data_IF_622563051823
#
_entry.id   IF_622563051823
#
_cell.length_a   1.000
_cell.length_b   1.000
_cell.length_c   1.000
_cell.angle_alpha   90.00
_cell.angle_beta   90.00
_cell.angle_gamma   90.00
#
_symmetry.space_group_name_H-M   'P 1'
#
loop_
_entity.id
_entity.type
_entity.pdbx_description
1 polymer ?
#
# COMPACT_ATOMS: atom_id res chain seq x y z
N UNK A 1 76.41 31.50 4.94
CA UNK A 1 75.98 31.16 5.36
C UNK A 1 74.42 30.85 5.91
N UNK A 2 74.04 32.53 6.03
CA UNK A 2 72.25 32.39 6.08
C UNK A 2 71.68 31.89 5.24
N UNK A 3 71.97 32.00 3.69
CA UNK A 3 71.32 31.45 2.73
C UNK A 3 71.43 30.06 3.10
N UNK A 4 72.24 28.87 3.22
CA UNK A 4 72.56 27.58 3.46
C UNK A 4 71.48 26.78 4.33
N UNK A 5 71.85 27.90 5.54
CA UNK A 5 70.76 27.61 6.48
C UNK A 5 69.30 27.74 6.15
N UNK A 6 68.93 28.48 5.41
CA UNK A 6 67.73 28.80 5.18
C UNK A 6 67.29 28.02 3.80
N UNK A 7 67.88 27.55 3.12
CA UNK A 7 67.81 26.75 2.15
C UNK A 7 67.62 25.27 2.99
N UNK A 8 68.99 24.51 3.80
CA UNK A 8 68.00 23.29 4.93
C UNK A 8 66.95 23.44 5.62
N UNK A 9 66.81 24.65 6.16
CA UNK A 9 65.49 24.87 6.99
C UNK A 9 64.08 24.56 6.09
N UNK A 10 64.03 25.22 4.97
CA UNK A 10 63.06 24.70 3.68
C UNK A 10 63.01 23.56 3.27
N UNK A 11 64.21 22.74 3.05
CA UNK A 11 64.34 21.06 2.74
C UNK A 11 63.54 20.70 4.07
N UNK A 12 63.98 21.26 5.38
CA UNK A 12 63.34 20.49 6.35
C UNK A 12 62.19 20.59 6.62
N UNK A 13 61.45 21.55 6.13
CA UNK A 13 60.01 21.98 6.35
C UNK A 13 59.42 21.03 5.20
N UNK A 14 59.64 20.89 3.94
CA UNK A 14 59.56 19.79 3.27
C UNK A 14 59.78 18.95 3.75
N UNK A 15 60.22 18.17 3.96
CA UNK A 15 60.59 16.73 4.15
C UNK A 15 59.47 16.13 5.37
N UNK A 16 59.53 17.24 6.23
CA UNK A 16 58.24 17.12 7.64
C UNK A 16 56.59 17.06 7.03
N UNK A 17 56.33 17.78 6.01
CA UNK A 17 55.19 18.02 4.81
C UNK A 17 55.67 16.64 4.47
N UNK A 18 55.95 16.36 3.75
CA UNK A 18 55.97 14.86 3.02
C UNK A 18 55.69 13.86 4.40
N UNK A 19 56.37 13.89 5.18
CA UNK A 19 56.14 13.15 6.45
C UNK A 19 55.00 12.98 6.69
N UNK A 20 54.32 13.97 7.15
CA UNK A 20 52.37 14.13 7.66
C UNK A 20 51.98 13.64 6.63
N UNK A 21 52.21 13.44 5.05
CA UNK A 21 51.67 13.34 3.93
C UNK A 21 51.61 11.32 4.14
N UNK A 22 52.51 11.13 4.20
CA UNK A 22 52.81 9.93 4.03
C UNK A 22 52.82 8.92 5.49
N UNK A 23 52.38 9.85 6.64
CA UNK A 23 51.69 9.01 8.03
C UNK A 23 50.50 9.22 7.91
N UNK A 24 49.89 10.00 6.83
CA UNK A 24 48.51 9.83 6.88
C UNK A 24 48.09 8.80 5.93
N UNK A 25 48.58 8.92 4.74
CA UNK A 25 48.33 8.01 3.78
C UNK A 25 48.58 6.26 4.18
N UNK A 26 49.08 5.78 4.56
CA UNK A 26 49.68 4.72 5.86
C UNK A 26 48.48 4.51 6.46
N UNK A 27 48.01 5.97 7.41
CA UNK A 27 47.23 4.86 8.49
C UNK A 27 46.04 5.41 8.45
N UNK A 28 45.30 6.53 7.07
CA UNK A 28 43.70 6.41 6.04
C UNK A 28 43.46 5.24 5.13
N UNK A 29 44.78 4.69 5.04
CA UNK A 29 44.66 4.19 3.61
C UNK A 29 44.27 4.62 2.71
N UNK A 30 43.93 6.02 2.31
CA UNK A 30 43.48 7.56 1.60
C UNK A 30 44.60 7.49 0.66
N UNK A 31 44.61 7.80 -0.65
CA UNK A 31 45.67 8.59 -1.15
C UNK A 31 45.45 10.40 -1.17
N UNK A 32 44.50 10.53 -1.08
CA UNK A 32 44.24 11.54 -0.67
C UNK A 32 43.81 12.73 0.66
N UNK A 33 44.24 13.57 1.38
CA UNK A 33 43.35 14.17 2.67
C UNK A 33 42.58 15.55 2.40
N UNK A 34 42.78 16.18 1.54
CA UNK A 34 42.21 17.35 0.99
C UNK A 34 42.00 17.68 -0.15
N UNK A 35 41.19 18.00 -0.82
CA UNK A 35 40.69 18.35 -2.20
C UNK A 35 42.04 19.66 -3.01
N UNK A 36 42.52 20.18 -2.01
CA UNK A 36 43.68 20.94 -2.27
C UNK A 36 45.08 20.23 -2.84
N UNK A 37 45.05 18.54 -2.50
CA UNK A 37 46.45 17.77 -3.04
C UNK A 37 45.62 16.98 -4.55
N UNK A 38 44.61 16.98 -4.61
CA UNK A 38 44.08 16.84 -6.32
C UNK A 38 42.88 17.12 -6.61
N UNK A 39 42.28 18.32 -7.17
CA UNK A 39 40.61 18.57 -7.07
C UNK A 39 40.24 17.60 -8.17
N UNK A 40 40.85 16.88 -9.29
CA UNK A 40 40.44 16.07 -9.89
C UNK A 40 39.62 14.81 -9.52
N UNK A 41 40.93 14.15 -9.13
CA UNK A 41 40.77 13.11 -7.78
C UNK A 41 39.79 12.91 -7.03
N UNK A 42 39.53 14.15 -6.15
CA UNK A 42 38.99 14.21 -4.97
C UNK A 42 37.36 14.22 -5.57
N UNK A 43 37.63 14.99 -6.44
CA UNK A 43 36.29 15.28 -7.19
C UNK A 43 35.64 13.37 -7.58
N UNK A 44 36.44 13.03 -7.93
CA UNK A 44 35.90 11.65 -8.22
C UNK A 44 35.33 10.31 -7.14
N UNK A 45 36.62 10.70 -6.48
CA UNK A 45 36.31 10.28 -4.58
C UNK A 45 34.98 10.32 -4.20
N UNK A 46 34.49 12.06 -4.38
CA UNK A 46 33.38 12.35 -3.77
C UNK A 46 32.23 11.73 -4.96
N UNK A 47 32.63 12.01 -5.97
CA UNK A 47 31.54 11.15 -6.61
C UNK A 47 30.97 9.33 -6.49
N UNK A 48 31.77 9.26 -6.21
CA UNK A 48 31.88 7.41 -6.15
C UNK A 48 31.39 7.17 -4.72
N UNK A 49 31.84 8.19 -3.58
CA UNK A 49 31.01 8.14 -1.78
C UNK A 49 29.74 8.45 -1.78
N UNK A 50 29.16 9.33 -2.72
CA UNK A 50 27.63 9.50 -3.17
C UNK A 50 27.01 8.15 -3.55
N UNK A 51 27.95 7.67 -4.83
CA UNK A 51 27.30 6.62 -5.78
C UNK A 51 26.71 5.43 -4.24
N UNK A 52 27.83 5.02 -3.97
CA UNK A 52 27.91 4.27 -2.98
C UNK A 52 26.97 4.51 -1.84
N UNK A 53 26.96 5.83 -0.66
CA UNK A 53 25.83 5.99 0.11
C UNK A 53 24.27 5.50 -0.60
N UNK A 54 23.97 6.54 -1.94
CA UNK A 54 22.47 5.86 -2.59
C UNK A 54 21.98 4.70 -2.85
N UNK A 55 23.54 3.45 -3.44
CA UNK A 55 23.32 1.97 -3.41
C UNK A 55 22.92 1.43 -2.00
N UNK A 56 23.44 1.90 -1.24
CA UNK A 56 23.38 1.48 0.48
C UNK A 56 22.17 1.67 1.13
N UNK A 57 21.91 2.78 0.83
CA UNK A 57 20.22 3.30 1.36
C UNK A 57 19.04 2.61 0.52
N UNK A 58 19.65 2.26 -1.16
CA UNK A 58 18.54 1.45 -1.65
C UNK A 58 18.87 0.31 -1.14
N UNK A 59 19.90 -0.64 -0.87
CA UNK A 59 19.80 -1.70 -0.25
C UNK A 59 19.18 -2.13 0.83
N UNK A 60 18.98 -1.07 1.83
CA UNK A 60 18.18 -1.30 3.20
C UNK A 60 17.13 -0.98 3.14
N UNK A 61 16.24 -0.21 1.87
CA UNK A 61 15.06 -0.16 1.70
C UNK A 61 14.67 -1.15 0.84
N UNK A 62 15.21 -2.25 0.14
CA UNK A 62 14.99 -2.97 -0.40
C UNK A 62 14.83 -4.27 0.62
N UNK A 63 16.02 -5.03 1.63
CA UNK A 63 15.69 -5.70 2.28
C UNK A 63 14.84 -5.24 3.58
N UNK A 64 14.22 -4.35 3.91
CA UNK A 64 13.55 -3.87 4.88
C UNK A 64 11.80 -4.60 3.87
N UNK A 65 11.68 -4.53 2.17
CA UNK A 65 10.72 -4.64 1.92
C UNK A 65 10.44 -5.79 1.35
N UNK A 66 11.64 -6.94 1.69
CA UNK A 66 11.87 -8.18 1.44
C UNK A 66 11.41 -9.01 2.47
N UNK A 67 11.70 -8.11 3.69
CA UNK A 67 11.20 -8.50 5.45
C UNK A 67 9.28 -8.15 5.28
N UNK A 68 9.44 -6.89 4.92
CA UNK A 68 7.38 -7.09 5.22
C UNK A 68 7.40 -8.35 4.16
N UNK A 69 7.51 -8.25 2.63
CA UNK A 69 7.02 -9.45 1.67
C UNK A 69 6.83 -10.76 2.16
N UNK A 70 7.77 -11.33 2.84
CA UNK A 70 8.02 -12.47 3.78
C UNK A 70 6.86 -12.85 4.35
N UNK A 71 6.76 -11.40 5.47
CA UNK A 71 5.73 -11.97 6.19
C UNK A 71 4.31 -12.07 5.34
N UNK A 72 4.26 -10.66 5.07
CA UNK A 72 3.06 -11.05 3.98
C UNK A 72 2.64 -12.58 3.12
N UNK A 73 3.95 -13.10 2.81
CA UNK A 73 4.35 -14.18 1.72
C UNK A 73 3.60 -15.45 2.75
N UNK A 74 4.11 -15.88 4.04
CA UNK A 74 3.84 -16.67 4.96
C UNK A 74 2.17 -16.37 6.07
N UNK A 75 1.82 -15.16 5.72
CA UNK A 75 0.42 -14.82 6.50
C UNK A 75 -0.51 -15.19 5.15
N UNK A 76 -0.21 -14.82 4.26
CA UNK A 76 -1.13 -15.10 2.87
C UNK A 76 -1.47 -16.95 2.58
N UNK A 77 -0.22 -17.49 3.03
CA UNK A 77 -0.05 -19.23 2.92
C UNK A 77 -1.05 -19.89 3.96
N UNK A 78 -1.14 -18.86 5.06
CA UNK A 78 -2.05 -19.45 6.00
C UNK A 78 -3.22 -19.27 6.08
N UNK A 79 -3.77 -17.72 5.55
CA UNK A 79 -4.99 -17.29 5.16
C UNK A 79 -5.88 -18.24 3.97
N UNK A 80 -4.89 -18.49 2.64
CA UNK A 80 -5.06 -19.87 2.20
C UNK A 80 -5.76 -21.37 2.88
N UNK A 81 -4.99 -21.90 3.88
CA UNK A 81 -5.30 -22.68 4.44
C UNK A 81 -6.54 -22.52 5.42
N UNK A 82 -6.68 -21.40 5.57
CA UNK A 82 -7.95 -21.08 6.52
C UNK A 82 -9.12 -20.94 5.90
N UNK A 83 -9.03 -20.52 4.39
CA UNK A 83 -10.41 -20.58 3.48
C UNK A 83 -10.51 -21.75 2.82
N UNK A 84 -9.35 -22.42 2.65
CA UNK A 84 -9.69 -23.93 2.07
C UNK A 84 -10.37 -25.08 3.43
N UNK A 85 -10.00 -24.65 4.37
CA UNK A 85 -10.73 -25.44 5.41
C UNK A 85 -12.08 -24.74 5.94
N UNK A 86 -12.18 -23.51 5.87
CA UNK A 86 -13.57 -23.09 5.86
C UNK A 86 -14.49 -23.59 4.45
N UNK A 87 -13.67 -23.56 3.16
CA UNK A 87 -14.41 -24.70 1.88
C UNK A 87 -15.08 -25.68 2.98
N UNK A 88 -14.03 -26.70 3.04
CA UNK A 88 -14.35 -28.18 3.27
C UNK A 88 -15.02 -28.29 4.55
N UNK A 89 -15.33 -27.14 5.21
CA UNK A 89 -16.28 -27.13 6.18
C UNK A 89 -17.65 -26.51 6.01
N UNK A 90 -17.65 -25.89 5.24
CA UNK A 90 -18.90 -25.58 4.67
C UNK A 90 -19.81 -26.90 3.15
N UNK A 91 -18.50 -27.80 2.54
CA UNK A 91 -19.50 -29.14 1.87
C UNK A 91 -20.02 -29.81 2.98
N UNK A 92 -19.22 -29.74 4.22
CA UNK A 92 -19.73 -31.35 5.38
C UNK A 92 -21.16 -30.50 5.83
N UNK A 93 -21.25 -28.90 5.90
CA UNK A 93 -22.13 -28.59 6.51
C UNK A 93 -24.26 -28.54 5.82
N UNK A 94 -23.27 -28.13 3.99
CA UNK A 94 -24.35 -28.38 3.11
C UNK A 94 -24.40 -29.87 2.33
N UNK A 95 -24.17 -30.70 3.34
CA UNK A 95 -24.61 -32.41 3.15
C UNK A 95 -26.09 -32.33 3.88
N UNK A 96 -27.04 -33.18 3.12
CA UNK A 96 -28.54 -33.15 3.66
C UNK A 96 -28.78 -34.35 4.76
N UNK A 97 -27.63 -35.07 5.11
CA UNK A 97 -27.30 -35.57 6.12
C UNK A 97 -26.78 -35.05 7.44
N UNK A 98 -26.28 -34.01 7.68
CA UNK A 98 -25.54 -33.42 9.05
C UNK A 98 -26.85 -32.83 9.53
N UNK A 99 -26.64 -32.89 10.96
CA UNK A 99 -27.83 -32.10 11.73
C UNK A 99 -27.28 -30.84 12.23
N UNK A 100 -28.41 -30.18 12.66
CA UNK A 100 -28.68 -28.67 13.43
C UNK A 100 -27.42 -28.76 14.07
N UNK A 101 -27.60 -29.54 14.95
CA UNK A 101 -26.44 -29.68 16.44
C UNK A 101 -24.96 -29.38 15.48
N UNK A 102 -24.83 -30.25 14.48
CA UNK A 102 -23.19 -30.39 13.97
C UNK A 102 -22.97 -28.92 13.14
N UNK A 103 -24.12 -28.50 12.36
CA UNK A 103 -24.14 -27.12 11.82
C UNK A 103 -23.58 -26.15 12.97
N UNK A 104 -23.91 -26.18 13.93
CA UNK A 104 -23.63 -25.03 15.15
C UNK A 104 -22.51 -24.79 15.31
N UNK A 105 -22.02 -26.64 15.38
CA UNK A 105 -20.74 -26.66 15.68
C UNK A 105 -19.35 -26.16 14.72
N UNK A 106 -20.29 -26.75 13.63
CA UNK A 106 -19.05 -26.75 12.38
C UNK A 106 -19.49 -24.26 12.91
N UNK A 107 -20.28 -23.95 13.04
CA UNK A 107 -20.47 -22.37 12.97
C UNK A 107 -19.14 -21.92 13.71
N UNK A 108 -19.53 -22.60 14.98
CA UNK A 108 -18.39 -21.91 16.39
C UNK A 108 -16.88 -22.10 15.87
N UNK A 109 -16.78 -23.46 15.03
CA UNK A 109 -15.43 -23.34 14.63
C UNK A 109 -15.31 -22.11 13.68
N UNK A 110 -16.04 -22.24 12.84
CA UNK A 110 -15.83 -21.03 11.57
C UNK A 110 -15.68 -19.49 12.46
N UNK A 111 -16.29 -19.57 13.64
CA UNK A 111 -16.10 -18.37 14.45
C UNK A 111 -14.69 -17.82 14.80
N UNK A 112 -13.91 -18.94 15.27
CA UNK A 112 -12.67 -18.95 15.08
C UNK A 112 -11.56 -18.52 14.34
N UNK A 113 -12.03 -19.79 13.07
CA UNK A 113 -11.66 -19.35 11.95
C UNK A 113 -11.56 -18.14 11.44
N UNK A 114 -12.22 -16.85 11.59
CA UNK A 114 -12.89 -15.44 11.38
C UNK A 114 -11.89 -14.83 11.95
N UNK A 115 -11.93 -15.17 13.25
CA UNK A 115 -10.80 -14.27 14.71
C UNK A 115 -9.68 -14.72 13.60
N UNK A 116 -9.21 -15.75 13.62
CA UNK A 116 -7.45 -16.18 13.01
C UNK A 116 -7.63 -15.13 11.70
N UNK A 117 -8.28 -15.43 10.80
CA UNK A 117 -8.43 -14.44 9.43
C UNK A 117 -8.10 -13.02 9.93
N UNK A 118 -8.87 -12.36 10.98
CA UNK A 118 -8.94 -10.75 11.13
C UNK A 118 -7.56 -10.47 11.80
N UNK A 119 -7.14 -11.38 12.70
CA UNK A 119 -5.48 -11.37 13.20
C UNK A 119 -4.56 -11.09 12.16
N UNK A 120 -4.15 -12.14 10.99
CA UNK A 120 -3.66 -11.97 9.84
C UNK A 120 -3.63 -11.27 8.56
N UNK A 121 -5.12 -10.51 8.82
CA UNK A 121 -5.09 -9.52 7.54
C UNK A 121 -4.89 -7.61 8.18
N UNK A 122 -4.40 -8.35 9.68
CA UNK A 122 -3.95 -6.91 10.52
C UNK A 122 -2.61 -7.35 10.86
N UNK A 123 -1.80 -8.00 10.11
CA UNK A 123 -0.44 -7.97 10.78
C UNK A 123 0.33 -6.81 10.31
N UNK A 124 1.28 -6.91 11.53
CA UNK A 124 2.29 -5.80 10.84
C UNK A 124 3.86 -6.00 11.07
N UNK A 125 4.28 -5.03 10.40
CA UNK A 125 5.86 -5.18 10.41
C UNK A 125 6.62 -3.68 10.34
N UNK A 126 7.48 -3.92 11.60
CA UNK A 126 8.02 -2.51 12.22
C UNK A 126 6.92 -1.84 12.53
N UNK A 127 5.97 -1.81 12.84
CA UNK A 127 4.72 -1.02 13.48
C UNK A 127 3.61 -0.50 12.42
N UNK A 128 3.98 -1.22 11.29
CA UNK A 128 3.20 -0.91 9.59
C UNK A 128 2.37 -1.70 9.17
N UNK A 129 0.83 -2.00 9.02
CA UNK A 129 0.32 -2.35 8.28
C UNK A 129 0.17 -2.52 6.86
N UNK A 130 0.61 -4.28 6.80
CA UNK A 130 1.29 -4.89 5.40
C UNK A 130 -0.05 -4.85 4.10
N UNK A 131 -1.64 -4.69 4.72
CA UNK A 131 -2.48 -4.81 3.69
C UNK A 131 -3.12 -3.49 3.77
N UNK A 132 -3.07 -2.51 4.04
CA UNK A 132 -3.67 -1.58 4.06
C UNK A 132 -3.80 -0.30 3.21
N UNK A 133 -2.48 -0.55 2.24
CA UNK A 133 -2.62 -0.19 1.02
C UNK A 133 -1.63 1.02 0.68
N UNK A 134 -1.70 2.51 0.82
CA UNK A 134 -0.92 3.19 0.64
C UNK A 134 -0.43 4.03 1.38
N UNK A 135 -1.55 4.13 2.75
CA UNK A 135 -1.22 4.27 4.20
C UNK A 135 -1.14 3.21 5.14
N UNK A 136 0.48 3.26 5.48
CA UNK A 136 0.54 1.81 6.12
C UNK A 136 -0.09 2.21 7.92
N UNK A 137 -0.24 3.43 8.26
CA UNK A 137 -0.73 3.68 9.72
C UNK A 137 -2.05 3.47 9.97
N UNK A 138 -2.74 3.39 9.00
CA UNK A 138 -4.12 3.15 8.80
C UNK A 138 -4.70 1.56 9.32
N UNK A 139 -5.17 1.03 10.27
CA UNK A 139 -5.80 -0.30 10.56
C UNK A 139 -6.67 -0.96 9.41
N UNK A 140 -6.24 -1.60 8.76
CA UNK A 140 -6.71 -1.92 7.54
C UNK A 140 -8.50 -3.18 7.51
N UNK A 141 -8.52 -3.88 8.50
CA UNK A 141 -9.49 -4.49 9.14
C UNK A 141 -10.05 -4.02 10.15
N UNK A 142 -11.16 -3.03 10.16
CA UNK A 142 -11.65 -2.78 11.24
C UNK A 142 -13.23 -3.42 11.97
N UNK A 143 -13.70 -4.10 13.40
CA UNK A 143 -15.16 -4.65 13.83
C UNK A 143 -15.22 -3.59 14.11
N UNK A 144 -16.90 -3.75 14.03
CA UNK A 144 -17.69 -2.59 14.87
C UNK A 144 -18.72 -3.36 15.44
N UNK A 145 -19.64 -2.41 15.90
CA UNK A 145 -20.35 -2.76 17.35
C UNK A 145 -21.08 -4.68 17.20
N UNK A 146 -21.28 -4.56 16.21
CA UNK A 146 -22.02 -5.65 15.44
C UNK A 146 -21.33 -7.13 15.01
N UNK A 147 -20.17 -6.98 14.98
CA UNK A 147 -19.01 -8.03 14.68
C UNK A 147 -18.86 -8.26 13.19
N UNK A 148 -19.19 -7.16 12.46
CA UNK A 148 -18.69 -6.58 11.17
C UNK A 148 -17.37 -6.42 11.07
N UNK A 149 -16.58 -6.84 9.74
CA UNK A 149 -15.47 -6.35 9.32
C UNK A 149 -15.44 -5.87 7.93
N UNK A 150 -15.07 -4.15 8.19
CA UNK A 150 -14.61 -3.63 7.13
C UNK A 150 -13.28 -3.00 6.68
N UNK A 151 -13.15 -3.52 5.32
CA UNK A 151 -12.13 -2.88 5.22
C UNK A 151 -11.46 -0.98 4.53
N UNK A 152 -10.70 -0.75 5.49
CA UNK A 152 -10.67 0.89 5.76
C UNK A 152 -9.56 1.55 5.05
N UNK A 153 -8.62 0.59 4.33
CA UNK A 153 -7.20 0.67 3.41
C UNK A 153 -7.97 0.82 1.81
N UNK A 154 -6.86 1.37 1.29
CA UNK A 154 -7.35 2.25 0.01
C UNK A 154 -6.24 0.62 -0.99
N UNK A 155 -6.89 0.85 -2.31
CA UNK A 155 -6.00 -0.14 -3.31
C UNK A 155 -4.64 0.12 -3.88
N UNK A 156 -3.97 1.04 -3.58
CA UNK A 156 -3.03 1.59 -4.23
C UNK A 156 -1.88 0.96 -3.38
N UNK A 157 -0.88 0.52 -3.77
CA UNK A 157 0.45 -0.18 -3.74
C UNK A 157 1.59 1.20 -3.61
N UNK A 158 2.51 1.21 -2.32
CA UNK A 158 3.64 1.65 -1.89
C UNK A 158 4.69 1.57 -3.09
N UNK A 159 5.27 2.23 -3.40
CA UNK A 159 6.72 2.24 -4.14
C UNK A 159 7.67 2.19 -3.51
N UNK A 160 8.91 1.84 -3.61
CA UNK A 160 9.96 1.69 -2.93
C UNK A 160 10.78 1.86 -4.40
N UNK A 161 12.36 2.82 -3.74
CA UNK A 161 13.72 2.28 -4.59
C UNK A 161 14.29 0.98 -5.15
N UNK A 162 14.45 1.18 -6.44
CA UNK A 162 15.17 -0.48 -6.38
C UNK A 162 16.55 -0.10 -7.20
N UNK A 163 16.33 1.25 -7.54
CA UNK A 163 17.62 1.65 -8.01
C UNK A 163 17.46 3.05 -8.73
N UNK A 164 19.10 3.97 -8.62
CA UNK A 164 19.09 4.80 -8.70
C UNK A 164 18.10 5.77 -9.56
N UNK A 165 16.76 6.64 -9.23
CA UNK A 165 15.47 7.07 -10.32
C UNK A 165 14.53 5.85 -10.55
N UNK A 166 14.60 4.50 -10.19
CA UNK A 166 14.02 3.49 -10.76
C UNK A 166 13.25 3.16 -9.26
N UNK A 167 11.87 2.78 -9.17
CA UNK A 167 10.72 2.69 -8.32
C UNK A 167 9.99 1.38 -8.68
N UNK A 168 9.61 0.60 -7.73
CA UNK A 168 8.75 -0.54 -7.97
C UNK A 168 7.75 -0.70 -6.82
N UNK A 169 6.39 -0.99 -7.03
CA UNK A 169 5.36 -1.38 -6.03
C UNK A 169 5.84 -2.36 -5.19
N UNK A 170 5.41 -2.45 -3.73
CA UNK A 170 5.94 -3.29 -3.09
C UNK A 170 4.80 -3.68 -2.18
N UNK A 171 4.92 -4.97 -1.40
CA UNK A 171 3.48 -5.61 -1.05
C UNK A 171 2.54 -6.08 -1.75
N UNK A 172 1.40 -6.07 -1.20
CA UNK A 172 0.00 -6.22 -1.42
C UNK A 172 -1.31 -5.39 -0.72
N UNK A 173 -2.03 -5.11 -1.20
CA UNK A 173 -3.02 -4.46 -0.21
C UNK A 173 -4.40 -5.50 -0.12
N UNK A 174 -5.32 -5.24 0.74
CA UNK A 174 -6.20 -5.76 0.85
C UNK A 174 -7.01 -5.75 0.42
N UNK A 175 -7.55 -5.23 -0.98
CA UNK A 175 -8.58 -5.40 -2.06
C UNK A 175 -7.69 -6.59 -2.80
N UNK A 176 -6.61 -6.71 -2.85
CA UNK A 176 -5.85 -7.49 -4.21
C UNK A 176 -5.97 -9.20 -3.38
N UNK A 177 -6.15 -9.30 -1.97
CA UNK A 177 -5.99 -10.57 -1.31
C UNK A 177 -7.32 -11.19 -0.32
N UNK A 178 -7.84 -10.01 0.17
CA UNK A 178 -9.60 -10.40 1.06
C UNK A 178 -10.65 -9.70 0.68
N UNK A 179 -10.64 -9.02 -0.79
CA UNK A 179 -11.56 -8.52 -1.47
C UNK A 179 -11.78 -9.26 -3.16
N UNK A 180 -12.83 -10.40 -3.15
CA UNK A 180 -12.86 -10.68 -3.88
C UNK A 180 -14.11 -9.85 -5.23
N UNK A 181 -13.55 -10.51 -6.61
CA UNK A 181 -14.34 -9.81 -7.35
C UNK A 181 -15.85 -10.60 -7.50
N UNK A 182 -16.99 -9.72 -6.84
CA UNK A 182 -18.00 -10.21 -7.04
C UNK A 182 -18.68 -10.61 -8.63
N UNK A 183 -18.67 -8.94 -9.19
CA UNK A 183 -18.94 -8.74 -10.07
C UNK A 183 -17.92 -7.54 -10.80
N UNK A 184 -17.84 -8.07 -12.58
CA UNK A 184 -17.14 -6.77 -13.07
C UNK A 184 -17.97 -6.91 -14.23
N UNK A 185 -17.82 -5.52 -15.26
CA UNK A 185 -18.19 -4.82 -16.23
C UNK A 185 -17.58 -4.13 -16.87
N UNK A 186 -17.81 -4.67 -18.50
CA UNK A 186 -16.93 -3.49 -19.20
C UNK A 186 -17.58 -2.36 -20.05
N UNK A 187 -16.62 -1.61 -20.72
CA UNK A 187 -17.62 -0.85 -21.73
C UNK A 187 -18.67 -1.54 -22.20
N UNK A 188 -19.99 0.32 -21.80
CA UNK A 188 -21.09 0.34 -22.31
C UNK A 188 -21.96 -0.82 -21.48
N UNK A 189 -21.49 -1.88 -20.69
CA UNK A 189 -22.06 -2.88 -19.87
C UNK A 189 -22.76 -2.38 -18.78
N UNK A 190 -23.56 -3.21 -18.15
CA UNK A 190 -24.08 -2.67 -16.69
C UNK A 190 -23.33 -3.31 -15.89
N UNK A 191 -22.78 -2.85 -14.52
CA UNK A 191 -22.24 -3.45 -13.71
C UNK A 191 -23.62 -4.08 -12.71
N UNK A 192 -24.34 -5.05 -11.90
CA UNK A 192 -24.82 -5.26 -10.68
C UNK A 192 -23.55 -5.44 -9.57
N UNK A 193 -24.45 -4.97 -8.35
CA UNK A 193 -22.96 -4.92 -6.89
C UNK A 193 -24.02 -4.77 -5.83
N UNK A 194 -23.68 -5.48 -4.85
CA UNK A 194 -23.99 -5.13 -3.68
C UNK A 194 -23.98 -4.01 -2.79
N UNK A 195 -24.80 -3.61 -2.04
CA UNK A 195 -24.47 -2.27 -1.19
C UNK A 195 -23.06 -2.53 -0.22
N UNK A 196 -22.49 -3.49 0.12
CA UNK A 196 -21.35 -3.80 0.78
C UNK A 196 -20.04 -3.82 0.05
N UNK A 197 -20.32 -3.63 -1.63
CA UNK A 197 -19.58 -4.12 -2.52
C UNK A 197 -18.63 -2.50 -2.61
N UNK A 198 -16.69 -2.87 -2.76
CA UNK A 198 -16.44 -1.31 -3.15
C UNK A 198 -16.13 -1.43 -4.28
N UNK A 199 -16.49 -0.87 -5.17
CA UNK A 199 -16.12 -0.10 -6.43
C UNK A 199 -14.87 -0.50 -6.75
N UNK A 200 -14.14 -0.98 -8.17
CA UNK A 200 -12.80 -0.40 -8.33
C UNK A 200 -12.90 0.08 -10.29
N UNK A 201 -12.31 0.87 -10.11
CA UNK A 201 -12.15 0.75 -12.36
C UNK A 201 -10.50 0.34 -12.43
N UNK A 202 -10.55 0.42 -13.61
CA UNK A 202 -9.11 0.19 -14.49
C UNK A 202 -7.78 0.25 -13.44
N UNK A 203 -8.18 1.68 -13.21
CA UNK A 203 -6.89 2.49 -12.78
C UNK A 203 -6.68 2.39 -11.54
N UNK A 204 -7.12 1.25 -10.76
CA UNK A 204 -7.71 0.79 -9.49
C UNK A 204 -8.12 2.52 -8.38
N UNK A 205 -9.12 3.17 -8.96
CA UNK A 205 -9.83 4.09 -8.58
C UNK A 205 -10.91 3.51 -8.13
N UNK A 206 -11.16 4.23 -6.68
CA UNK A 206 -12.41 3.83 -5.84
C UNK A 206 -13.83 4.93 -5.92
N UNK A 207 -14.72 4.20 -6.40
CA UNK A 207 -15.94 4.76 -6.77
C UNK A 207 -17.14 4.19 -5.44
N UNK A 208 -17.63 5.18 -4.53
CA UNK A 208 -18.10 5.15 -3.23
C UNK A 208 -19.53 5.55 -3.87
N UNK A 209 -20.30 4.87 -3.15
CA UNK A 209 -21.81 5.37 -3.09
C UNK A 209 -22.47 6.26 -2.41
N UNK A 210 -23.08 7.36 -3.16
CA UNK A 210 -22.80 8.82 -2.68
C UNK A 210 -24.53 9.18 -2.91
N UNK A 211 -24.84 10.17 -1.72
CA UNK A 211 -26.06 10.94 -2.07
C UNK A 211 -25.56 12.21 -3.14
N UNK A 212 -26.39 12.73 -3.84
CA UNK A 212 -25.64 14.04 -4.59
C UNK A 212 -26.21 15.15 -3.68
N UNK A 213 -26.15 15.61 -2.87
CA UNK A 213 -26.23 16.67 -2.09
C UNK A 213 -26.45 17.91 -3.58
N UNK A 214 -27.36 18.56 -2.95
CA UNK A 214 -28.42 19.01 -4.61
C UNK A 214 -27.38 19.51 -5.46
N UNK A 215 -27.21 18.85 -6.82
CA UNK A 215 -27.21 18.99 -7.63
C UNK A 215 -28.39 18.71 -8.92
N UNK A 216 -29.26 18.91 -8.18
CA UNK A 216 -30.82 19.08 -9.27
C UNK A 216 -30.56 20.65 -9.79
N UNK A 217 -30.46 20.52 -11.01
CA UNK A 217 -30.09 22.07 -11.94
C UNK A 217 -31.67 22.63 -11.08
N UNK A 218 -32.21 23.29 -10.10
CA UNK A 218 -32.83 23.87 -9.58
C UNK A 218 -32.81 25.32 -10.62
N UNK A 219 -33.06 25.74 -12.04
CA UNK A 219 -33.80 26.52 -12.34
C UNK A 219 -34.86 26.72 -11.27
N UNK A 220 -34.59 27.59 -10.55
CA UNK A 220 -35.85 28.60 -9.56
C UNK A 220 -36.93 28.62 -10.04
N UNK A 221 -38.01 27.94 -9.61
CA UNK A 221 -38.35 28.08 -8.15
C UNK A 221 -39.04 26.42 -7.70
N UNK A 222 -38.53 25.26 -7.96
CA UNK A 222 -38.80 24.11 -7.71
C UNK A 222 -37.88 23.74 -6.57
N UNK A 223 -38.68 22.95 -5.51
CA UNK A 223 -38.13 22.36 -4.50
C UNK A 223 -38.22 21.06 -4.91
N UNK A 224 -38.86 20.42 -5.64
CA UNK A 224 -39.15 19.25 -6.38
C UNK A 224 -38.11 18.52 -7.21
N UNK A 225 -38.03 17.34 -6.40
CA UNK A 225 -36.73 16.23 -6.73
C UNK A 225 -37.55 15.11 -7.80
N UNK A 226 -37.25 15.19 -8.43
CA UNK A 226 -37.88 14.45 -10.40
C UNK A 226 -36.91 13.21 -10.10
N UNK A 227 -37.12 12.02 -10.11
CA UNK A 227 -36.71 10.65 -10.16
C UNK A 227 -37.76 9.67 -10.96
N UNK A 228 -36.81 8.59 -11.38
CA UNK A 228 -37.43 7.22 -12.26
C UNK A 228 -37.75 6.02 -11.33
N UNK A 229 -38.70 5.14 -11.59
CA UNK A 229 -39.21 4.00 -10.71
C UNK A 229 -37.53 3.12 -10.31
N UNK A 230 -37.18 2.94 -11.06
CA UNK A 230 -35.91 2.16 -10.93
C UNK A 230 -34.76 2.96 -9.98
N UNK A 231 -34.50 4.15 -9.79
CA UNK A 231 -34.14 5.00 -9.21
C UNK A 231 -33.64 4.89 -8.08
N UNK A 232 -33.11 4.33 -7.12
CA UNK A 232 -33.01 4.19 -5.29
C UNK A 232 -32.80 6.08 -5.09
N UNK A 233 -33.04 6.39 -4.41
CA UNK A 233 -33.24 7.61 -3.35
C UNK A 233 -32.34 7.95 -1.99
N UNK A 234 -31.72 8.32 -1.41
CA UNK A 234 -31.07 8.62 -0.58
C UNK A 234 -30.80 9.89 0.17
N UNK A 235 -31.17 9.72 1.72
CA UNK A 235 -30.73 11.42 2.10
C UNK A 235 -29.48 11.45 2.98
N UNK A 236 -29.68 12.77 3.73
CA UNK A 236 -28.18 12.98 4.57
C UNK A 236 -27.79 12.23 5.66
N UNK A 237 -28.99 11.15 6.13
CA UNK A 237 -28.11 9.92 6.31
C UNK A 237 -27.39 8.97 6.29
N UNK A 238 -27.74 8.77 4.81
CA UNK A 238 -27.38 7.83 3.98
C UNK A 238 -28.64 6.89 3.80
N UNK A 239 -29.36 6.92 4.60
CA UNK A 239 -30.91 5.91 4.03
C UNK A 239 -31.56 6.04 2.99
N UNK A 240 -31.48 4.62 2.80
CA UNK A 240 -31.91 4.44 1.41
C UNK A 240 -33.73 4.51 1.45
N UNK A 241 -33.96 5.05 0.19
CA UNK A 241 -35.36 5.05 -0.39
C UNK A 241 -35.82 4.92 -1.12
N UNK A 242 -36.80 3.68 -1.39
CA UNK A 242 -36.84 3.41 -3.06
C UNK A 242 -38.39 3.06 -3.26
N UNK A 243 -39.25 3.63 -4.31
CA UNK A 243 -40.61 3.74 -5.02
C UNK A 243 -41.01 2.21 -4.23
N UNK A 244 -42.30 2.41 -3.69
CA UNK A 244 -42.99 1.13 -3.40
C UNK A 244 -43.53 0.47 -4.64
N UNK A 245 -44.05 -0.79 -4.67
CA UNK A 245 -44.58 -1.24 -6.14
C UNK A 245 -46.09 -0.49 -6.71
N UNK A 246 -46.54 -0.20 -5.32
CA UNK A 246 -47.79 0.87 -5.59
C UNK A 246 -47.31 2.17 -6.85
N UNK A 247 -46.16 2.22 -6.21
CA UNK A 247 -45.68 4.24 -7.28
C UNK A 247 -46.59 5.27 -6.29
N UNK A 248 -47.07 5.15 -5.07
CA UNK A 248 -47.76 5.82 -4.14
C UNK A 248 -46.85 6.63 -3.40
N UNK A 249 -45.63 5.79 -2.49
CA UNK A 249 -44.47 6.85 -2.13
C UNK A 249 -43.19 5.67 -1.86
N UNK A 250 -42.10 6.76 -2.20
CA UNK A 250 -40.75 5.84 -1.23
C UNK A 250 -40.25 5.56 0.06
N UNK A 251 -40.13 4.65 -0.02
CA UNK A 251 -40.40 3.39 1.41
C UNK A 251 -38.98 3.32 1.74
N UNK A 252 -38.29 3.15 3.14
CA UNK A 252 -37.33 2.95 3.74
C UNK A 252 -37.42 1.79 4.32
N UNK A 253 -36.15 1.04 4.71
CA UNK A 253 -35.94 -0.22 5.53
C UNK A 253 -36.67 -0.22 6.38
N UNK A 254 -36.70 0.70 7.64
CA UNK A 254 -37.33 0.91 8.48
C UNK A 254 -38.70 0.69 8.83
N UNK A 255 -39.70 0.90 7.56
CA UNK A 255 -40.76 0.65 7.04
C UNK A 255 -41.63 2.36 7.12
N UNK A 256 -40.46 3.55 7.09
CA UNK A 256 -41.10 5.06 6.84
C UNK A 256 -41.31 4.86 5.54
N UNK A 257 -42.41 6.48 4.96
CA UNK A 257 -42.90 6.38 3.83
C UNK A 257 -42.61 8.06 3.44
N UNK A 258 -42.49 8.01 2.38
CA UNK A 258 -42.84 9.70 1.76
C UNK A 258 -43.47 9.34 0.57
N UNK A 259 -44.74 10.08 0.80
CA UNK A 259 -45.84 10.13 -0.48
C UNK A 259 -45.04 10.80 -1.69
N UNK A 260 -44.94 10.58 -2.91
CA UNK A 260 -45.24 10.70 -4.15
C UNK A 260 -45.91 11.30 -5.04
N UNK A 261 -45.52 12.03 -6.14
CA UNK A 261 -46.77 12.15 -6.82
C UNK A 261 -46.41 12.10 -8.02
N UNK A 262 -47.03 11.74 -9.13
CA UNK A 262 -46.59 11.32 -10.53
C UNK A 262 -47.26 9.84 -10.92
N UNK A 263 -47.45 9.87 -11.93
CA UNK A 263 -47.11 8.27 -12.34
C UNK A 263 -46.04 8.05 -13.04
N UNK A 264 -44.90 8.35 -13.28
CA UNK A 264 -43.95 8.42 -13.74
C UNK A 264 -43.40 10.18 -14.41
N UNK A 265 -42.55 10.42 -14.89
CA UNK A 265 -41.51 10.16 -14.06
C UNK A 265 -42.11 10.85 -12.48
N UNK A 266 -41.80 10.55 -11.19
CA UNK A 266 -42.32 10.75 -10.26
C UNK A 266 -41.18 11.97 -9.12
N UNK A 267 -42.13 12.42 -8.29
CA UNK A 267 -41.53 13.35 -7.88
C UNK A 267 -42.10 14.01 -6.49
N UNK A 268 -41.19 14.18 -5.97
CA UNK A 268 -41.27 14.74 -4.36
C UNK A 268 -40.91 16.24 -4.26
N UNK A 269 -42.08 16.58 -3.45
CA UNK A 269 -41.55 18.52 -2.71
C UNK A 269 -40.56 18.33 -1.84
N UNK A 270 -39.27 18.78 -2.16
CA UNK A 270 -38.63 19.07 -0.42
C UNK A 270 -38.85 19.79 0.13
N UNK A 271 -39.41 20.99 -0.29
CA UNK A 271 -40.13 21.45 0.95
C UNK A 271 -41.15 21.07 1.94
N UNK A 272 -42.19 19.86 1.80
CA UNK A 272 -43.01 19.22 2.48
C UNK A 272 -42.78 18.35 2.54
N UNK A 273 -41.54 17.88 2.93
CA UNK A 273 -41.49 16.14 3.25
C UNK A 273 -42.12 15.80 4.24
N UNK A 274 -43.46 14.63 4.88
CA UNK A 274 -43.88 14.32 5.63
C UNK A 274 -43.31 13.06 5.37
N UNK A 275 -43.39 12.01 6.59
CA UNK A 275 -42.79 11.01 6.74
C UNK A 275 -44.21 10.25 7.57
N UNK A 276 -44.51 9.07 6.85
CA UNK A 276 -45.15 8.22 7.76
C UNK A 276 -44.66 6.81 7.94
N UNK A 277 -45.13 6.55 9.33
CA UNK A 277 -45.54 6.97 11.03
C UNK A 277 -44.58 8.36 11.12
N UNK A 278 -45.46 9.36 11.55
CA UNK A 278 -45.15 10.43 12.31
C UNK A 278 -44.26 10.68 13.09
N UNK A 279 -43.65 9.45 13.75
CA UNK A 279 -42.69 9.13 14.87
C UNK A 279 -41.44 9.21 14.31
N UNK A 280 -41.40 9.50 12.95
CA UNK A 280 -39.67 8.96 12.06
C UNK A 280 -39.08 10.81 12.15
N UNK A 281 -38.02 11.14 12.40
CA UNK A 281 -37.36 11.91 11.76
C UNK A 281 -37.42 12.01 10.14
N UNK A 282 -38.07 13.03 9.66
CA UNK A 282 -37.93 13.43 8.20
C UNK A 282 -37.03 13.92 7.90
N UNK A 283 -36.17 13.21 6.81
CA UNK A 283 -35.14 13.36 5.87
C UNK A 283 -35.26 14.90 5.58
N UNK A 284 -34.05 15.80 5.72
CA UNK A 284 -34.12 17.47 5.07
C UNK A 284 -33.55 17.70 3.64
N UNK A 285 -33.13 16.50 3.46
CA UNK A 285 -32.34 16.47 1.98
C UNK A 285 -32.67 14.78 1.66
N UNK A 286 -33.25 14.91 0.34
CA UNK A 286 -32.97 13.91 -0.58
C UNK A 286 -32.34 14.09 -2.08
N UNK A 287 -31.75 12.87 -2.52
CA UNK A 287 -30.85 12.86 -3.78
C UNK A 287 -31.04 11.54 -4.30
N UNK A 288 -31.10 11.34 -5.60
CA UNK A 288 -30.50 10.18 -6.59
C UNK A 288 -29.17 9.70 -5.78
N UNK A 289 -29.05 8.46 -5.98
CA UNK A 289 -27.97 7.56 -5.32
C UNK A 289 -27.01 7.73 -6.62
N UNK A 290 -25.72 8.08 -6.43
CA UNK A 290 -25.10 7.63 -7.50
C UNK A 290 -23.55 7.22 -6.59
N UNK A 291 -22.81 6.88 -7.85
CA UNK A 291 -21.16 5.87 -7.59
C UNK A 291 -20.38 7.66 -7.76
N UNK A 292 -19.58 7.98 -6.77
CA UNK A 292 -18.42 9.15 -7.20
C UNK A 292 -17.34 8.62 -7.07
N UNK A 293 -16.44 9.28 -8.04
CA UNK A 293 -14.52 8.16 -8.09
C UNK A 293 -14.09 9.37 -7.22
N UNK A 294 -13.25 8.57 -6.28
CA UNK A 294 -12.37 9.14 -5.80
C UNK A 294 -10.92 9.14 -6.43
N UNK A 295 -10.13 9.86 -6.08
CA UNK A 295 -8.77 10.29 -6.25
C UNK A 295 -8.12 9.50 -5.53
N UNK A 296 -6.41 9.80 -5.95
CA UNK A 296 -5.70 8.57 -5.30
C UNK A 296 -5.00 9.23 -3.88
N UNK A 297 -5.53 10.26 -3.71
CA UNK A 297 -5.12 10.92 -2.01
C UNK A 297 -6.55 10.67 -1.18
N UNK A 298 -7.92 9.95 -1.66
CA UNK A 298 -8.91 9.91 -0.92
C UNK A 298 -9.95 11.06 -1.52
N UNK A 299 -9.71 11.59 -1.71
CA UNK A 299 -11.06 13.09 -2.26
C UNK A 299 -11.79 12.93 -3.50
N UNK A 300 -12.79 13.59 -3.05
CA UNK A 300 -13.89 13.11 -4.32
C UNK A 300 -14.19 13.97 -5.19
N UNK A 301 -14.13 13.53 -6.61
CA UNK A 301 -14.06 13.98 -7.95
C UNK A 301 -15.47 14.46 -8.14
N UNK A 302 -15.14 14.97 -9.76
CA UNK A 302 -16.96 15.31 -10.31
C UNK A 302 -17.10 14.11 -11.15
N UNK A 303 -16.67 13.13 -11.14
CA UNK A 303 -16.85 11.84 -11.95
C UNK A 303 -17.37 11.26 -11.04
N UNK A 304 -18.97 10.88 -11.81
CA UNK A 304 -20.17 10.22 -11.45
C UNK A 304 -20.59 9.67 -12.36
N UNK A 305 -21.59 8.19 -11.72
CA UNK A 305 -22.27 7.86 -12.32
C UNK A 305 -23.71 6.92 -11.60
N UNK A 306 -24.94 7.11 -12.68
CA UNK A 306 -26.35 6.96 -11.74
C UNK A 306 -26.22 5.62 -11.21
N UNK A 307 -27.09 5.34 -10.24
CA UNK A 307 -27.26 4.28 -9.97
C UNK A 307 -28.92 3.87 -10.17
N UNK A 308 -29.06 2.79 -10.57
CA UNK A 308 -30.52 2.10 -10.31
C UNK A 308 -30.86 1.16 -9.62
N UNK A 309 -31.96 0.55 -8.71
CA UNK A 309 -32.15 -0.49 -8.69
C UNK A 309 -31.23 -2.07 -9.43
N UNK A 310 -30.85 -2.68 -9.19
CA UNK A 310 -30.31 -3.74 -9.83
C UNK A 310 -31.82 -4.82 -9.81
N UNK A 311 -31.30 -5.57 -10.64
CA UNK A 311 -32.58 -6.87 -10.75
C UNK A 311 -32.30 -8.26 -10.10
N UNK A 312 -30.82 -8.50 -9.98
CA UNK A 312 -30.37 -9.08 -9.17
C UNK A 312 -29.56 -9.40 -7.75
N UNK A 313 -29.24 -7.77 -7.52
CA UNK A 313 -28.29 -7.18 -6.80
C UNK A 313 -29.01 -6.02 -5.96
N UNK A 314 -28.70 -5.46 -5.22
CA UNK A 314 -29.29 -4.21 -4.44
C UNK A 314 -29.06 -2.84 -5.39
N UNK A 315 -28.08 -2.78 -6.04
CA UNK A 315 -27.87 -1.58 -7.55
C UNK A 315 -27.38 -2.02 -8.77
N UNK A 316 -27.53 -1.08 -9.75
CA UNK A 316 -26.84 -1.52 -11.14
C UNK A 316 -26.15 -0.17 -11.57
N UNK A 317 -25.05 -0.16 -12.47
CA UNK A 317 -24.75 1.32 -13.22
C UNK A 317 -24.39 0.70 -14.18
N UNK A 318 -24.86 1.66 -15.64
CA UNK A 318 -24.25 1.39 -16.77
C UNK A 318 -23.21 1.93 -16.67
N UNK A 319 -21.99 0.95 -17.05
CA UNK A 319 -20.89 1.64 -17.25
C UNK A 319 -20.33 2.48 -18.59
N UNK A 320 -19.33 3.22 -18.37
CA UNK A 320 -18.87 4.26 -19.58
C UNK A 320 -18.05 3.88 -21.01
N UNK A 321 -18.95 4.13 -21.83
CA UNK A 321 -18.92 3.37 -22.84
C UNK A 321 -17.72 3.95 -24.02
N UNK A 322 -16.63 3.62 -23.04
CA UNK A 322 -15.18 4.37 -23.11
C UNK A 322 -14.41 2.97 -23.50
N UNK A 323 -13.34 3.43 -24.52
CA UNK A 323 -12.20 2.16 -24.55
C UNK A 323 -11.30 1.82 -23.41
N UNK A 324 -10.68 0.84 -22.90
CA UNK A 324 -10.11 0.65 -21.82
C UNK A 324 -11.10 0.59 -20.43
N UNK A 325 -12.23 0.96 -20.50
CA UNK A 325 -13.24 0.93 -19.25
C UNK A 325 -13.43 -0.72 -18.47
N UNK A 326 -13.40 -0.88 -17.44
CA UNK A 326 -13.29 -1.78 -16.87
C UNK A 326 -14.04 -1.51 -15.33
N UNK A 327 -14.75 -2.45 -14.60
CA UNK A 327 -15.24 -2.01 -13.47
C UNK A 327 -15.27 -3.23 -12.57
N UNK A 328 -15.03 -3.59 -11.46
CA UNK A 328 -14.81 -4.64 -10.69
C UNK A 328 -15.63 -3.96 -9.12
N UNK A 329 -17.20 -4.64 -8.87
CA UNK A 329 -17.36 -5.10 -7.48
C UNK A 329 -16.47 -6.08 -6.79
N UNK A 330 -16.46 -5.82 -5.69
CA UNK A 330 -15.01 -6.17 -4.50
C UNK A 330 -16.00 -6.45 -3.56
N UNK A 331 -16.31 -7.41 -3.19
CA UNK A 331 -16.98 -7.77 -2.15
C UNK A 331 -16.07 -8.77 -0.57
N UNK A 332 -16.35 -8.54 0.81
CA UNK A 332 -15.47 -8.80 1.48
C UNK A 332 -15.47 -10.15 1.94
N UNK A 333 -14.00 -10.93 1.68
CA UNK A 333 -14.47 -11.80 2.43
C UNK A 333 -15.11 -12.78 4.04
N UNK A 334 -14.58 -11.41 4.44
CA UNK A 334 -15.58 -11.39 5.92
C UNK A 334 -17.05 -11.18 6.15
N UNK A 335 -17.43 -10.62 4.95
CA UNK A 335 -18.58 -10.66 4.66
C UNK A 335 -19.53 -12.20 4.36
N UNK A 336 -18.85 -12.78 3.45
CA UNK A 336 -18.78 -14.42 3.08
C UNK A 336 -19.08 -15.36 4.53
N UNK A 337 -18.16 -15.14 5.18
CA UNK A 337 -17.42 -16.06 6.30
C UNK A 337 -19.09 -15.96 7.06
N UNK A 338 -19.66 -14.16 7.77
CA UNK A 338 -20.49 -14.19 8.38
C UNK A 338 -21.86 -14.41 7.99
N UNK A 339 -21.97 -14.44 6.37
CA UNK A 339 -23.19 -15.41 6.06
C UNK A 339 -23.58 -16.59 5.83
N UNK A 340 -22.32 -17.46 5.92
CA UNK A 340 -21.74 -18.55 5.79
C UNK A 340 -22.44 -18.92 7.74
N UNK A 341 -21.65 -18.12 8.42
CA UNK A 341 -21.95 -18.88 9.72
C UNK A 341 -23.39 -18.46 10.56
N UNK A 342 -24.04 -17.44 9.52
CA UNK A 342 -25.26 -17.01 9.90
C UNK A 342 -26.13 -18.01 9.75
N UNK A 343 -25.73 -18.43 8.16
CA UNK A 343 -26.53 -19.67 7.39
C UNK A 343 -27.06 -21.04 8.41
N UNK A 344 -25.72 -21.37 8.91
CA UNK A 344 -25.70 -22.51 9.64
C UNK A 344 -26.29 -22.23 10.77
N UNK A 345 -26.32 -21.32 11.21
CA UNK A 345 -27.25 -21.23 12.58
C UNK A 345 -28.57 -20.59 12.45
N UNK A 346 -29.35 -21.01 11.65
CA UNK A 346 -30.21 -20.40 10.39
C UNK A 346 -30.95 -18.83 11.34
N UNK A 347 -29.91 -18.13 10.95
CA UNK A 347 -30.31 -16.79 11.24
C UNK A 347 -30.03 -15.80 9.38
N UNK A 348 -30.73 -15.34 9.20
CA UNK A 348 -30.62 -14.07 8.05
C UNK A 348 -29.23 -12.48 9.06
N UNK A 349 -29.18 -11.91 8.36
CA UNK A 349 -28.16 -10.97 8.19
C UNK A 349 -28.23 -10.16 9.47
N UNK A 350 -29.63 -10.22 9.56
CA UNK A 350 -30.71 -9.54 10.91
C UNK A 350 -30.73 -10.06 12.30
N UNK A 351 -30.35 -11.18 11.97
CA UNK A 351 -30.42 -12.21 13.03
C UNK A 351 -31.65 -12.68 13.06
N UNK A 352 -32.46 -12.81 12.07
CA UNK A 352 -33.82 -13.31 12.31
C UNK A 352 -34.08 -14.74 11.78
N UNK A 353 -34.87 -15.64 12.63
CA UNK A 353 -34.88 -17.54 12.51
C UNK A 353 -35.37 -17.47 10.49
N UNK A 354 -34.47 -18.38 9.88
CA UNK A 354 -34.68 -18.72 8.72
C UNK A 354 -34.98 -20.28 8.72
N UNK A 355 -35.78 -20.48 7.54
CA UNK A 355 -36.18 -21.88 7.35
C UNK A 355 -34.80 -22.77 6.31
N UNK A 356 -34.61 -23.56 7.17
CA UNK A 356 -33.40 -24.97 6.32
C UNK A 356 -33.77 -24.67 4.73
N UNK A 357 -34.31 -24.71 4.18
CA UNK A 357 -34.30 -24.89 3.04
C UNK A 357 -33.73 -23.44 1.97
N UNK A 358 -34.24 -22.42 3.43
CA UNK A 358 -33.49 -20.57 2.98
C UNK A 358 -32.08 -20.91 3.42
N UNK A 359 -31.46 -21.43 4.17
CA UNK A 359 -29.99 -21.61 5.02
C UNK A 359 -29.56 -22.67 3.82
N UNK A 360 -29.87 -23.46 3.58
CA UNK A 360 -29.29 -24.87 2.30
C UNK A 360 -29.17 -23.52 1.08
N UNK A 361 -30.32 -22.86 0.45
CA UNK A 361 -29.68 -22.05 -0.52
C UNK A 361 -28.92 -20.84 -0.25
N UNK A 362 -28.75 -19.99 0.90
CA UNK A 362 -27.31 -19.39 1.58
C UNK A 362 -25.62 -19.86 1.41
N UNK A 363 -25.80 -21.41 2.16
CA UNK A 363 -25.08 -21.65 2.33
C UNK A 363 -24.45 -22.41 0.54
N UNK A 364 -25.55 -22.93 -0.28
CA UNK A 364 -24.83 -22.98 -1.65
C UNK A 364 -24.35 -22.05 -2.31
N UNK A 365 -24.92 -20.94 -2.52
CA UNK A 365 -24.08 -19.53 -2.94
C UNK A 365 -22.86 -18.80 -1.99
N UNK A 366 -23.06 -19.12 -0.35
CA UNK A 366 -21.65 -18.70 -0.49
C UNK A 366 -20.37 -19.98 -0.37
N UNK A 367 -21.04 -21.09 -1.22
CA UNK A 367 -19.63 -22.21 -1.82
C UNK A 367 -19.13 -21.39 -2.58
N UNK A 368 -20.12 -20.64 -4.17
CA UNK A 368 -19.23 -19.89 -4.55
C UNK A 368 -18.66 -18.87 -4.67
N UNK A 369 -18.80 -18.01 -3.77
CA UNK A 369 -18.15 -16.62 -2.72
C UNK A 369 -16.71 -16.85 -1.94
N UNK A 370 -16.67 -18.13 -1.58
CA UNK A 370 -15.52 -18.51 -0.70
C UNK A 370 -14.41 -19.00 -2.07
N UNK A 371 -14.88 -19.62 -3.08
CA UNK A 371 -13.91 -20.05 -4.12
C UNK A 371 -13.71 -18.99 -4.90
N UNK A 372 -14.43 -18.08 -4.63
CA UNK A 372 -13.69 -16.63 -5.55
C UNK A 372 -12.80 -15.97 -4.49
N UNK A 373 -13.13 -16.13 -3.29
CA UNK A 373 -12.39 -15.58 -1.94
C UNK A 373 -11.01 -16.27 -1.93
N UNK A 374 -10.80 -17.22 -2.09
CA UNK A 374 -9.90 -18.21 -2.05
C UNK A 374 -9.01 -17.79 -3.69
N UNK A 375 -9.50 -17.91 -4.83
CA UNK A 375 -8.88 -17.22 -6.33
C UNK A 375 -8.32 -15.95 -5.94
N UNK A 376 -9.01 -14.98 -5.23
CA UNK A 376 -8.76 -13.50 -5.12
C UNK A 376 -7.05 -14.29 -4.12
N UNK A 377 -7.24 -14.09 -2.61
CA UNK A 377 -6.21 -14.71 -2.10
C UNK A 377 -4.89 -15.36 -2.74
N UNK A 378 -5.29 -16.64 -3.46
CA UNK A 378 -4.17 -16.83 -4.39
C UNK A 378 -3.47 -16.11 -5.38
N UNK A 379 -4.60 -15.32 -6.01
CA UNK A 379 -4.04 -14.34 -7.21
C UNK A 379 -2.98 -13.65 -6.70
N UNK A 380 -3.60 -12.58 -5.30
CA UNK A 380 -2.88 -11.73 -4.76
C UNK A 380 -1.63 -12.16 -4.07
N UNK A 381 -1.11 -13.92 -3.66
CA UNK A 381 0.16 -14.68 -3.00
C UNK A 381 0.39 -14.64 -4.15
N UNK A 382 0.24 -14.91 -5.32
CA UNK A 382 0.61 -14.84 -6.61
C UNK A 382 1.74 -13.59 -7.20
N UNK A 383 0.94 -12.54 -6.85
CA UNK A 383 1.30 -11.40 -7.98
C UNK A 383 2.45 -10.84 -6.41
N UNK A 384 1.97 -11.11 -5.30
CA UNK A 384 3.28 -11.07 -4.10
C UNK A 384 4.43 -11.54 -4.60
N UNK A 385 4.63 -12.67 -4.86
CA UNK A 385 5.72 -13.71 -5.14
C UNK A 385 6.38 -12.95 -6.37
N UNK A 386 5.90 -12.20 -7.72
CA UNK A 386 6.11 -11.78 -8.86
C UNK A 386 7.02 -10.52 -8.46
N UNK A 387 6.33 -9.40 -8.03
CA UNK A 387 6.82 -8.28 -6.95
C UNK A 387 8.10 -8.54 -6.15
N UNK A 388 8.11 -9.85 -4.88
CA UNK A 388 9.33 -10.45 -4.20
C UNK A 388 10.82 -10.90 -5.02
N UNK A 389 10.11 -11.66 -6.24
CA UNK A 389 11.25 -11.94 -7.07
C UNK A 389 11.81 -10.69 -7.70
N UNK A 390 10.91 -9.59 -8.00
CA UNK A 390 11.51 -8.37 -8.75
C UNK A 390 12.76 -7.79 -7.29
N UNK A 391 12.56 -7.74 -6.07
CA UNK A 391 13.13 -7.02 -5.24
C UNK A 391 14.49 -8.12 -5.39
N UNK A 392 14.53 -9.35 -5.25
CA UNK A 392 15.23 -9.97 -4.97
C UNK A 392 16.60 -9.76 -6.14
N UNK A 393 15.98 -9.59 -7.62
CA UNK A 393 16.70 -9.78 -8.47
C UNK A 393 17.61 -8.37 -8.11
N UNK A 394 16.33 -7.18 -8.05
CA UNK A 394 17.16 -6.00 -7.71
C UNK A 394 17.85 -5.73 -6.50
N UNK A 395 18.06 -6.66 -5.54
CA UNK A 395 19.33 -6.61 -4.60
C UNK A 395 20.41 -7.12 -4.87
N UNK A 396 20.60 -8.51 -6.18
CA UNK A 396 21.67 -9.01 -6.44
C UNK A 396 22.24 -7.74 -7.25
N UNK A 397 21.53 -7.24 -8.17
CA UNK A 397 22.06 -6.01 -8.85
C UNK A 397 22.48 -4.73 -8.18
N UNK A 398 21.48 -3.98 -6.94
CA UNK A 398 22.38 -3.26 -6.42
C UNK A 398 23.61 -3.84 -5.64
N UNK A 399 23.51 -4.73 -4.85
CA UNK A 399 24.83 -5.50 -4.34
C UNK A 399 26.37 -5.54 -5.09
N UNK A 400 26.29 -5.53 -6.42
CA UNK A 400 26.90 -6.26 -6.96
C UNK A 400 27.56 -4.75 -7.81
N UNK A 401 26.57 -3.88 -8.00
CA UNK A 401 27.01 -1.55 -8.05
C UNK A 401 28.01 -1.45 -7.07
N UNK A 402 27.04 -1.83 -5.60
CA UNK A 402 27.97 -1.45 -4.40
C UNK A 402 29.47 -1.84 -4.51
N UNK A 403 29.43 -2.98 -4.68
CA UNK A 403 30.98 -3.49 -5.45
C UNK A 403 31.80 -2.98 -6.33
N UNK A 404 31.13 -3.05 -7.31
CA UNK A 404 31.72 -2.12 -8.33
C UNK A 404 32.25 -0.44 -7.77
N UNK A 405 31.27 -0.32 -7.51
CA UNK A 405 32.12 1.29 -6.92
C UNK A 405 32.28 1.60 -5.52
N UNK A 406 32.92 0.16 -5.10
CA UNK A 406 33.59 0.04 -3.90
C UNK A 406 34.97 0.08 -4.45
N UNK A 407 35.09 -1.12 -5.36
CA UNK A 407 35.90 -1.24 -6.25
C UNK A 407 36.76 0.25 -7.12
N UNK A 408 36.08 0.61 -7.56
CA UNK A 408 36.48 1.86 -8.23
C UNK A 408 36.61 3.34 -7.59
N UNK A 409 36.42 3.25 -6.49
CA UNK A 409 36.62 4.05 -4.96
C UNK A 409 38.27 3.90 -4.41
N UNK A 410 38.18 2.37 -4.38
CA UNK A 410 39.43 1.73 -3.87
C UNK A 410 41.02 2.03 -5.03
N UNK A 411 40.18 1.64 -6.23
CA UNK A 411 41.41 1.94 -7.41
C UNK A 411 41.71 3.30 -7.46
N UNK A 412 40.99 4.30 -7.50
CA UNK A 412 41.11 5.79 -7.58
C UNK A 412 41.25 6.55 -6.32
N UNK A 413 41.20 5.88 -4.94
CA UNK A 413 40.99 6.83 -4.04
C UNK A 413 42.03 6.19 -2.64
N UNK A 414 42.40 4.58 -3.04
CA UNK A 414 43.29 4.29 -2.35
C UNK A 414 44.60 4.31 -2.10
N UNK A 415 45.70 4.27 -0.75
CA UNK A 415 47.45 4.54 -1.66
C UNK A 415 47.96 3.36 -1.59
N UNK A 416 48.78 3.45 -2.49
CA UNK A 416 49.64 1.79 -2.21
C UNK A 416 50.92 1.97 -1.25
N UNK A 417 50.11 1.05 -0.38
CA UNK A 417 51.16 0.86 0.90
C UNK A 417 52.25 0.19 0.81
N UNK A 418 52.63 -0.51 -0.48
CA UNK A 418 53.91 -1.12 -0.85
C UNK A 418 54.76 0.23 -1.40
N UNK A 419 54.38 0.90 -2.31
CA UNK A 419 55.11 2.39 -2.89
C UNK A 419 55.42 3.00 -1.42
N UNK A 420 54.34 3.44 -1.12
CA UNK A 420 54.55 4.27 0.42
C UNK A 420 55.24 4.05 1.47
N UNK A 421 55.69 2.26 1.54
CA UNK A 421 56.31 2.12 2.48
C UNK A 421 58.02 1.94 1.75
N UNK A 422 58.28 2.13 0.70
CA UNK A 422 59.62 2.41 -0.08
C UNK A 422 59.61 4.29 0.42
N UNK A 423 58.69 4.98 0.29
CA UNK A 423 59.04 6.38 0.35
C UNK A 423 58.92 6.75 1.59
N UNK A 424 59.01 6.09 2.58
CA UNK A 424 58.62 6.27 4.01
C UNK A 424 60.19 5.90 4.64
N UNK A 425 60.20 4.81 3.79
CA UNK A 425 62.07 4.31 3.81
C UNK A 425 63.68 5.42 3.52
N UNK A 426 63.00 5.74 2.29
CA UNK A 426 63.50 6.75 1.69
C UNK A 426 63.64 7.98 1.97
N UNK A 427 62.54 8.58 3.07
CA UNK A 427 62.28 9.52 4.11
C UNK A 427 63.39 9.69 4.98
N UNK A 428 62.98 8.15 5.81
CA UNK A 428 64.19 7.68 6.67
C UNK A 428 65.27 8.12 6.69
N UNK A 429 65.48 8.02 5.32
CA UNK A 429 67.33 8.00 4.50
C UNK A 429 67.60 9.53 4.64
N UNK A 430 66.66 9.71 3.57
CA UNK A 430 66.85 11.43 3.55
C UNK A 430 67.35 12.52 4.79
N UNK A 431 65.94 12.35 5.90
CA UNK A 431 66.56 12.66 7.28
C UNK A 431 67.81 12.78 7.62
N UNK A 432 68.27 11.71 7.65
CA UNK A 432 69.82 11.02 8.55
C UNK A 432 70.84 11.92 7.84
N UNK A 433 70.34 11.45 6.71
CA UNK A 433 71.83 12.32 5.62
C UNK A 433 71.76 13.83 5.70
N UNK A 434 70.37 14.42 6.05
CA UNK A 434 70.49 16.08 6.56
C UNK A 434 70.96 16.25 7.52
N UNK A 435 70.46 15.66 8.77
CA UNK A 435 71.01 15.95 10.20
C UNK A 435 72.74 16.10 10.44
N UNK A 436 73.24 14.97 9.57
CA UNK A 436 74.69 14.74 8.96
C UNK A 436 75.22 15.96 8.22
N UNK A 437 74.37 16.15 7.59
CA UNK A 437 74.48 17.64 6.63
C UNK A 437 74.55 18.60 7.94
N UNK A 438 73.69 18.85 8.25
CA UNK A 438 73.61 20.45 9.33
C UNK A 438 74.47 20.16 10.66
N UNK A 439 74.40 18.41 10.89
CA UNK A 439 75.99 18.28 12.09
C UNK A 439 76.90 19.45 11.79
N UNK A 440 77.69 18.38 10.00
CA UNK A 440 78.85 19.28 9.69
C UNK A 440 78.90 20.77 8.76
N UNK A 441 78.25 20.88 8.82
CA UNK A 441 77.55 22.64 8.80
C UNK A 441 78.02 23.28 10.02
N UNK A 442 77.24 23.03 11.56
CA UNK A 442 77.63 23.88 12.37
C UNK A 442 78.89 23.97 12.95
N UNK A 443 79.70 22.52 12.55
CA UNK A 443 81.39 22.41 12.85
C UNK A 443 82.22 22.99 11.91
N UNK A 444 81.86 22.93 10.92
CA UNK A 444 82.39 24.05 10.21
C UNK A 444 82.34 25.70 10.58
N UNK A 445 81.18 25.90 10.77
CA UNK A 445 80.47 27.00 11.09
C UNK A 445 81.96 27.70 12.47
N UNK A 446 81.70 27.04 13.30
CA UNK A 446 82.84 26.75 14.20
C UNK A 446 83.73 27.27 13.87
N UNK A 447 84.41 26.51 13.16
CA UNK A 447 85.77 26.44 12.78
C UNK A 447 86.33 27.68 12.11
N UNK A 448 85.16 28.38 11.14
CA UNK A 448 85.56 29.94 10.58
C UNK A 448 85.22 30.59 12.06
N UNK A 449 84.61 30.38 13.00
CA UNK A 449 84.47 31.53 13.69
C UNK A 449 85.92 31.82 14.36
N UNK A 450 86.33 30.46 14.82
CA UNK A 450 87.55 30.38 15.73
C UNK A 450 88.88 30.99 15.52
N UNK A 451 88.53 30.89 13.98
CA UNK A 451 89.78 31.47 12.96
C UNK A 451 89.32 33.33 12.63
#
# INVERSE_FOLDING_TARGET
MIRSTSETLFRLENLNKEQLRISYQISSTKKLQYGSDDANLFTRDIYLDDKLKVYEGIKLQIEKTTAQNNVSDSTLAEVKNLLTYVKQELIKANNGTTSQDAREAIAVNLKGVKENLYMLSNEQVEGEYIYAGSDSMVKPFVQDASGKITYQGDSFLRKTAVEDGSYREKGVTGFETFLYTASFGLKGETLEFEKTDRIIDQGSFEWKIEAVVPSTTATSPSSVLSFDANEPLMDENGVEWRLNAGGTAVENAAGDSIAVTGTGPYSIDMAAITITPATATAPTELSKVQIVKYDEEGTRTNEVLAVKAGANKDYEVVLPNVDGTKFEAKGNTFDVLDKIINALELKDATGNTITKDEADAELAEALDMISLSFDTANTGHAKLGGRNKVFEISLERVTSKITQFSIMSHEVGAADLTKLAVEAKALEVTYTALYSTINKMNQLSLVNFVR
#
